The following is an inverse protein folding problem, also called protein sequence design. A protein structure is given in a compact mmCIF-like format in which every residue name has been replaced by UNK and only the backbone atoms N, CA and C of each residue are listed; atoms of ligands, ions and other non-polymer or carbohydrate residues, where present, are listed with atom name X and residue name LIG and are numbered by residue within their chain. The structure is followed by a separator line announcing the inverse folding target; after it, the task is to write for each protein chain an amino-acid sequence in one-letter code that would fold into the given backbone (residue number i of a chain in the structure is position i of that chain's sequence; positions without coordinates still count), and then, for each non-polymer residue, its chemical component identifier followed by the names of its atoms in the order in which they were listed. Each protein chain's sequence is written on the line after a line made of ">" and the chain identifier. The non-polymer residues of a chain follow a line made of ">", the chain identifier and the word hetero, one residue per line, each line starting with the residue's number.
data_IF_298221465668
#
_entry.id   IF_298221465668
#
_cell.length_a   1.000
_cell.length_b   1.000
_cell.length_c   1.000
_cell.angle_alpha   90.00
_cell.angle_beta   90.00
_cell.angle_gamma   90.00
#
_symmetry.space_group_name_H-M   'P 1'
#
loop_
_entity.id
_entity.type
_entity.pdbx_description
1 polymer ?
#
# COMPACT_ATOMS: atom_id res chain seq x y z
N UNK A 1 7.47 5.15 11.16
CA UNK A 1 7.65 6.38 10.36
C UNK A 1 6.79 7.26 10.85
N UNK A 2 6.31 8.81 10.52
CA UNK A 2 5.56 9.61 9.84
C UNK A 2 5.09 9.16 8.65
N UNK A 3 3.56 9.21 8.65
CA UNK A 3 2.81 8.73 7.20
C UNK A 3 2.97 10.26 6.50
N UNK A 4 2.82 9.89 4.97
CA UNK A 4 3.39 10.72 4.01
C UNK A 4 4.82 10.87 3.72
N UNK A 5 5.87 10.11 3.55
CA UNK A 5 7.16 10.15 3.36
C UNK A 5 7.29 9.97 1.72
N UNK A 6 7.96 10.52 1.12
CA UNK A 6 8.86 10.28 0.01
C UNK A 6 9.05 8.84 0.00
N UNK A 7 8.24 8.47 -1.24
CA UNK A 7 8.38 6.78 -0.96
C UNK A 7 9.66 6.49 -1.75
N UNK A 8 10.37 7.17 -2.58
CA UNK A 8 11.37 6.74 -2.80
C UNK A 8 13.16 6.96 -1.53
N UNK A 9 12.66 7.42 -0.88
CA UNK A 9 13.48 7.49 0.63
C UNK A 9 13.26 6.08 1.57
N UNK A 10 12.32 5.13 1.24
CA UNK A 10 12.14 4.25 1.38
C UNK A 10 12.97 3.17 1.28
N UNK A 11 13.94 1.96 1.60
CA UNK A 11 14.43 1.19 1.24
C UNK A 11 13.48 0.09 1.59
N UNK A 12 12.77 -0.15 0.30
CA UNK A 12 11.70 -0.72 0.02
C UNK A 12 11.44 -1.64 -1.14
N UNK A 13 11.06 -2.93 -0.73
CA UNK A 13 10.90 -3.52 -2.26
C UNK A 13 9.27 -3.30 -2.48
N UNK A 14 8.53 -2.82 -3.40
CA UNK A 14 7.95 -2.52 -3.89
C UNK A 14 6.90 -3.27 -4.78
N UNK A 15 5.64 -4.09 -4.84
CA UNK A 15 4.84 -5.24 -5.11
C UNK A 15 3.49 -4.36 -5.62
N UNK A 16 3.37 -4.73 -6.63
CA UNK A 16 1.90 -4.35 -8.04
C UNK A 16 1.50 -5.48 -7.93
N UNK A 17 0.11 -5.11 -7.57
CA UNK A 17 -1.04 -5.90 -7.73
C UNK A 17 -1.25 -6.89 -8.99
N UNK A 18 -1.10 -8.43 -9.23
CA UNK A 18 -1.23 -8.34 -10.74
C UNK A 18 -2.52 -8.72 -11.12
N UNK A 19 -3.51 -7.73 -10.89
CA UNK A 19 -4.65 -7.28 -11.37
C UNK A 19 -5.01 -5.89 -11.72
N UNK A 20 -3.55 -5.35 -11.80
CA UNK A 20 -3.24 -4.33 -11.88
C UNK A 20 -3.11 -3.96 -13.64
N UNK A 21 -3.26 -3.45 -14.56
CA UNK A 21 -2.78 -3.25 -16.45
C UNK A 21 -1.85 -1.83 -16.37
N UNK A 22 -1.31 -1.89 -16.95
CA UNK A 22 -0.50 -0.52 -17.64
C UNK A 22 -1.79 0.73 -17.86
N UNK A 23 -2.82 0.37 -17.75
CA UNK A 23 -4.23 1.44 -18.03
C UNK A 23 -4.25 1.88 -17.04
N UNK A 24 -4.48 1.46 -15.85
CA UNK A 24 -5.17 1.42 -14.31
C UNK A 24 -4.77 1.05 -12.67
N UNK A 25 -5.30 1.60 -12.21
CA UNK A 25 -5.38 0.67 -10.06
C UNK A 25 -3.76 0.46 -10.02
N UNK A 26 -3.12 1.10 -9.99
CA UNK A 26 -2.08 1.20 -9.73
C UNK A 26 -1.44 1.73 -8.31
N UNK A 27 -2.16 0.33 -7.28
CA UNK A 27 -1.74 0.76 -6.03
C UNK A 27 -0.34 -0.49 -5.72
N UNK A 28 0.99 0.14 -5.34
CA UNK A 28 2.05 -0.11 -4.74
C UNK A 28 2.36 -0.66 -3.73
N UNK A 29 2.55 -1.90 -2.94
CA UNK A 29 2.36 -1.81 -1.00
C UNK A 29 3.94 -2.41 -1.35
N UNK A 30 4.60 -2.17 0.18
CA UNK A 30 5.79 -2.67 0.14
C UNK A 30 6.03 -3.40 2.05
N UNK A 31 6.65 -4.28 2.43
CA UNK A 31 6.86 -4.48 3.96
C UNK A 31 8.20 -3.62 3.95
N UNK A 32 8.00 -3.22 5.22
CA UNK A 32 9.54 -2.57 5.89
C UNK A 32 10.56 -2.78 6.86
N UNK A 33 11.66 -2.55 6.78
CA UNK A 33 12.68 -3.11 7.44
C UNK A 33 12.32 -2.96 9.14
N UNK A 34 11.12 -2.14 9.53
CA UNK A 34 10.68 -1.92 11.20
C UNK A 34 9.36 -2.77 11.36
N UNK A 35 9.06 -3.38 10.75
CA UNK A 35 7.75 -4.08 10.26
C UNK A 35 6.49 -3.40 10.14
N UNK A 36 6.56 -2.40 9.85
CA UNK A 36 5.45 -1.38 8.94
C UNK A 36 5.30 -2.39 7.33
N UNK A 37 4.28 -1.77 6.94
CA UNK A 37 3.77 -2.09 5.73
C UNK A 37 3.65 -0.27 4.71
N UNK A 38 4.14 -0.50 3.34
CA UNK A 38 4.12 0.92 3.15
C UNK A 38 3.24 0.61 1.66
N UNK A 39 2.54 1.99 1.53
CA UNK A 39 1.73 1.92 0.18
C UNK A 39 1.55 3.19 -0.15
N UNK A 40 1.58 3.07 -1.57
CA UNK A 40 1.78 4.33 -2.98
C UNK A 40 1.26 4.38 -4.30
N UNK A 41 1.36 5.41 -4.14
CA UNK A 41 0.62 5.07 -6.13
C UNK A 41 1.63 4.94 -6.95
N UNK A 42 1.37 4.11 -7.89
CA UNK A 42 2.50 3.67 -8.78
C UNK A 42 2.77 4.62 -10.07
N UNK A 43 2.23 5.43 -10.24
CA UNK A 43 1.97 6.54 -11.20
C UNK A 43 2.30 7.80 -10.54
N UNK A 44 3.06 8.06 -9.28
CA UNK A 44 3.65 8.64 -8.29
C UNK A 44 4.64 7.79 -7.68
N UNK A 45 5.67 7.29 -8.16
CA UNK A 45 6.38 5.94 -7.16
C UNK A 45 7.65 6.98 -6.29
N UNK A 46 7.57 8.49 -6.84
CA UNK A 46 8.02 9.39 -5.54
C UNK A 46 7.65 9.87 -5.05
N UNK A 47 6.15 10.36 -5.23
CA UNK A 47 5.17 10.83 -3.85
C UNK A 47 4.96 9.97 -2.71
N UNK A 48 4.33 10.92 -2.02
CA UNK A 48 4.01 10.61 -1.05
C UNK A 48 3.86 8.80 -0.50
N UNK A 49 4.10 7.72 0.17
CA UNK A 49 3.97 6.45 0.64
C UNK A 49 3.04 7.03 2.10
N UNK A 50 1.91 5.91 2.47
CA UNK A 50 1.56 5.84 3.96
C UNK A 50 1.80 4.92 4.25
N UNK A 51 2.76 4.69 5.58
CA UNK A 51 2.58 3.66 6.46
C UNK A 51 2.02 3.21 7.28
N UNK A 52 1.73 2.07 7.42
CA UNK A 52 0.75 1.32 8.73
C UNK A 52 1.67 0.28 8.80
N UNK A 53 1.13 -0.13 10.18
CA UNK A 53 1.80 -1.08 11.15
C UNK A 53 1.09 -2.34 10.46
N UNK A 54 1.92 -3.68 10.52
CA UNK A 54 1.19 -4.58 9.81
C UNK A 54 0.02 -5.28 10.74
N UNK A 55 -0.68 -4.59 11.88
CA UNK A 55 -1.84 -4.81 12.43
C UNK A 55 -2.99 -4.27 11.82
N UNK A 56 -3.03 -3.15 11.16
CA UNK A 56 -3.19 -2.29 10.62
C UNK A 56 -4.06 -2.83 9.43
N UNK A 57 -2.76 -3.25 8.73
CA UNK A 57 -3.08 -3.92 7.17
C UNK A 57 -3.52 -5.30 8.03
N UNK A 58 -3.72 -5.97 8.32
CA UNK A 58 -3.98 -7.45 8.90
C UNK A 58 -5.41 -6.95 8.67
N UNK A 59 -6.06 -6.15 9.91
CA UNK A 59 -7.32 -5.97 10.27
C UNK A 59 -8.19 -5.12 8.77
N UNK A 60 -7.47 -4.27 8.32
CA UNK A 60 -7.82 -4.09 6.84
C UNK A 60 -8.28 -5.31 5.94
N UNK A 61 -7.25 -5.82 5.29
CA UNK A 61 -7.40 -7.12 5.17
C UNK A 61 -8.46 -8.30 5.37
N UNK A 62 -8.78 -8.26 6.70
CA UNK A 62 -9.90 -8.99 7.25
C UNK A 62 -10.50 -8.52 6.19
N UNK A 63 -11.24 -6.95 6.73
CA UNK A 63 -12.18 -6.48 6.48
C UNK A 63 -12.49 -6.86 5.16
N UNK A 64 -12.21 -6.42 4.36
CA UNK A 64 -11.88 -5.91 2.77
C UNK A 64 -11.97 -8.03 2.22
N UNK A 65 -11.70 -9.33 2.93
CA UNK A 65 -11.83 -10.33 2.58
C UNK A 65 -13.73 -10.43 2.76
N UNK A 66 -13.73 -9.96 3.60
CA UNK A 66 -15.48 -10.16 4.60
C UNK A 66 -16.14 -9.32 3.18
N UNK A 67 -15.91 -8.33 2.78
CA UNK A 67 -16.66 -7.53 1.90
C UNK A 67 -17.38 -6.39 2.68
N UNK A 68 -16.41 -6.04 3.92
CA UNK A 68 -17.03 -4.63 4.62
C UNK A 68 -17.24 -3.67 3.83
N UNK A 69 -16.43 -3.32 2.62
CA UNK A 69 -15.86 -2.04 2.09
C UNK A 69 -16.57 -2.28 0.57
N UNK A 70 -17.76 -3.18 0.11
CA UNK A 70 -17.81 -3.73 -1.38
C UNK A 70 -18.93 -2.36 -1.87
N UNK A 71 -20.15 -2.09 -0.64
CA UNK A 71 -21.05 -1.07 -0.99
C UNK A 71 -19.98 0.47 -1.38
N UNK A 72 -18.65 0.21 -1.68
CA UNK A 72 -18.26 0.88 -2.34
C UNK A 72 -17.58 1.49 -3.91
N UNK A 73 -18.18 0.01 -4.13
CA UNK A 73 -17.62 -0.47 -5.66
C UNK A 73 -19.10 -0.21 -6.46
#
# INVERSE_FOLDING_TARGET
>A
MPNGVRASSLDARWIKSRHSNAEGNCVEVAALGDGGVAMRNSRDPDGPALVYTAAEVAAFLAGAKEGEFDHLM
#
